data_IF_942749994500
#
_entry.id   IF_942749994500
#
_cell.length_a   1.000
_cell.length_b   1.000
_cell.length_c   1.000
_cell.angle_alpha   90.00
_cell.angle_beta   90.00
_cell.angle_gamma   90.00
#
_symmetry.space_group_name_H-M   'P 1'
#
loop_
_entity.id
_entity.type
_entity.pdbx_description
1 polymer ?
#
# COMPACT_ATOMS: atom_id res chain seq x y z
N UNK A 1 -5.13 -21.42 36.67
CA UNK A 1 -6.52 -21.92 36.53
C UNK A 1 -6.48 -21.55 35.24
N UNK A 2 -6.15 -21.94 34.06
CA UNK A 2 -6.77 -21.81 32.74
C UNK A 2 -8.12 -21.53 32.19
N UNK A 3 -9.14 -20.58 32.20
CA UNK A 3 -10.41 -20.68 31.80
C UNK A 3 -10.43 -21.14 29.90
N UNK A 4 -10.06 -23.03 30.09
CA UNK A 4 -10.11 -23.02 28.47
C UNK A 4 -11.99 -22.16 27.98
N UNK A 5 -12.28 -21.77 27.33
CA UNK A 5 -13.67 -21.22 27.11
C UNK A 5 -14.06 -21.96 26.23
N UNK A 6 -15.02 -22.80 26.38
CA UNK A 6 -16.25 -23.80 25.95
C UNK A 6 -16.70 -23.12 24.32
N UNK A 7 -15.48 -23.34 23.59
CA UNK A 7 -15.81 -23.30 22.10
C UNK A 7 -16.44 -25.01 21.87
N UNK A 8 -17.67 -24.62 22.27
CA UNK A 8 -18.87 -25.58 21.78
C UNK A 8 -18.68 -26.12 20.38
N UNK A 9 -18.79 -27.16 20.24
CA UNK A 9 -19.36 -28.06 19.50
C UNK A 9 -20.37 -27.57 18.53
N UNK A 10 -20.54 -27.15 17.67
CA UNK A 10 -21.76 -26.80 17.00
C UNK A 10 -22.60 -28.22 16.75
N UNK A 11 -23.79 -28.38 17.09
CA UNK A 11 -24.64 -29.37 16.86
C UNK A 11 -25.22 -28.71 15.58
N UNK A 12 -24.57 -29.97 14.45
CA UNK A 12 -25.02 -29.76 12.83
C UNK A 12 -26.55 -30.31 12.69
N UNK A 13 -27.21 -30.93 13.71
CA UNK A 13 -28.48 -31.92 13.30
C UNK A 13 -29.66 -30.96 12.64
N UNK A 14 -29.58 -29.45 13.21
CA UNK A 14 -30.38 -28.65 12.88
C UNK A 14 -30.23 -28.27 11.33
N UNK A 15 -28.95 -28.09 11.18
CA UNK A 15 -28.46 -28.27 9.89
C UNK A 15 -28.67 -29.18 8.52
N UNK A 16 -28.17 -30.38 8.92
CA UNK A 16 -28.16 -31.19 7.92
C UNK A 16 -29.39 -32.23 7.71
N UNK A 17 -30.19 -31.78 8.49
CA UNK A 17 -31.90 -32.22 8.33
C UNK A 17 -32.68 -31.33 7.60
N UNK A 18 -32.47 -30.21 7.29
CA UNK A 18 -33.24 -28.64 6.23
C UNK A 18 -33.02 -29.22 4.26
N UNK A 19 -33.74 -28.80 4.06
CA UNK A 19 -34.05 -28.67 2.63
C UNK A 19 -32.27 -27.98 2.16
N UNK A 20 -31.85 -28.29 1.09
CA UNK A 20 -30.52 -27.77 0.41
C UNK A 20 -30.49 -27.15 -1.02
N UNK A 21 -30.14 -26.15 -1.73
CA UNK A 21 -30.51 -25.57 -2.87
C UNK A 21 -28.68 -25.44 -3.26
N UNK A 22 -28.57 -26.11 -4.69
CA UNK A 22 -27.65 -26.64 -5.45
C UNK A 22 -27.29 -25.38 -5.65
N UNK A 23 -25.97 -24.46 -5.53
CA UNK A 23 -25.57 -23.30 -6.13
C UNK A 23 -23.91 -23.58 -6.91
N UNK A 24 -23.80 -24.95 -6.67
CA UNK A 24 -22.95 -25.33 -8.02
C UNK A 24 -22.88 -26.73 -8.01
N UNK A 25 -23.02 -27.28 -9.20
CA UNK A 25 -23.31 -28.78 -9.80
C UNK A 25 -22.28 -29.65 -8.65
N UNK A 26 -23.20 -30.28 -7.63
CA UNK A 26 -22.65 -31.32 -6.93
C UNK A 26 -21.33 -30.85 -6.09
N UNK A 27 -21.31 -29.86 -5.59
CA UNK A 27 -19.76 -28.94 -5.34
C UNK A 27 -20.20 -28.20 -4.39
N UNK A 28 -21.38 -27.37 -4.23
CA UNK A 28 -21.81 -26.06 -3.15
C UNK A 28 -23.15 -26.17 -3.21
N UNK A 29 -23.92 -26.61 -1.99
CA UNK A 29 -25.19 -25.88 -1.51
C UNK A 29 -25.41 -25.00 -0.52
N UNK A 30 -26.46 -24.69 -0.25
CA UNK A 30 -27.24 -23.17 0.45
C UNK A 30 -27.83 -23.83 1.47
N UNK A 31 -28.29 -24.41 2.47
CA UNK A 31 -29.27 -24.76 3.55
C UNK A 31 -30.28 -23.87 3.49
N UNK A 32 -31.67 -23.94 3.44
CA UNK A 32 -32.73 -23.28 3.70
C UNK A 32 -33.37 -23.58 4.96
N UNK A 33 -34.11 -22.34 5.77
CA UNK A 33 -35.10 -22.74 6.67
C UNK A 33 -34.12 -23.01 8.13
N UNK A 34 -32.69 -23.04 8.25
CA UNK A 34 -31.55 -23.24 9.45
C UNK A 34 -31.84 -21.89 10.36
N UNK A 35 -31.75 -22.21 11.52
CA UNK A 35 -31.74 -21.25 12.94
C UNK A 35 -30.55 -20.30 12.74
N UNK A 36 -29.68 -20.87 11.71
CA UNK A 36 -28.33 -19.70 11.49
C UNK A 36 -28.84 -18.39 10.59
N UNK A 37 -29.13 -18.90 9.71
CA UNK A 37 -30.04 -18.25 8.38
C UNK A 37 -30.34 -16.89 8.49
N UNK A 38 -30.37 -15.78 8.13
CA UNK A 38 -30.97 -14.51 7.98
C UNK A 38 -31.74 -13.86 6.73
N UNK A 39 -32.52 -13.64 6.15
CA UNK A 39 -32.65 -13.19 4.89
C UNK A 39 -32.69 -12.04 4.30
N UNK A 40 -31.63 -11.82 3.22
CA UNK A 40 -31.32 -10.67 3.31
C UNK A 40 -32.21 -9.40 2.96
N UNK A 41 -31.91 -7.98 2.86
CA UNK A 41 -32.83 -7.44 3.15
C UNK A 41 -32.58 -6.16 2.17
N UNK A 42 -31.54 -6.51 1.24
CA UNK A 42 -31.64 -6.15 -0.44
C UNK A 42 -30.41 -7.10 -1.45
N UNK A 43 -31.17 -7.08 -2.29
CA UNK A 43 -30.03 -7.60 -3.39
C UNK A 43 -28.98 -6.87 -4.05
N UNK A 44 -27.84 -7.14 -4.27
CA UNK A 44 -27.03 -6.25 -4.51
C UNK A 44 -26.16 -7.25 -6.05
N UNK A 45 -25.84 -6.32 -7.19
CA UNK A 45 -24.51 -7.06 -8.20
C UNK A 45 -23.19 -7.21 -7.32
N UNK A 46 -22.99 -8.61 -7.11
CA UNK A 46 -21.96 -8.80 -6.59
C UNK A 46 -20.59 -8.53 -7.60
N UNK A 47 -20.51 -8.31 -8.68
CA UNK A 47 -19.17 -8.11 -9.72
C UNK A 47 -19.19 -6.68 -9.56
N UNK A 48 -20.09 -5.51 -8.47
CA UNK A 48 -19.91 -3.90 -8.90
C UNK A 48 -19.96 -3.73 -7.41
N UNK A 49 -19.65 -4.47 -6.32
CA UNK A 49 -19.44 -4.27 -5.55
C UNK A 49 -17.97 -5.10 -4.22
N UNK A 50 -18.12 -4.27 -3.29
CA UNK A 50 -17.01 -4.79 -2.63
C UNK A 50 -17.62 -5.10 -0.92
N UNK A 51 -17.84 -6.54 -0.98
CA UNK A 51 -18.52 -7.12 -0.22
C UNK A 51 -17.64 -6.87 1.65
N UNK A 52 -18.23 -6.51 2.56
CA UNK A 52 -17.64 -7.10 3.82
C UNK A 52 -18.42 -8.39 4.37
N UNK A 53 -17.35 -8.77 4.70
CA UNK A 53 -18.07 -10.45 5.74
C UNK A 53 -17.36 -10.73 6.76
N UNK A 54 -18.25 -11.61 7.47
CA UNK A 54 -17.33 -12.39 8.14
C UNK A 54 -17.68 -13.96 7.51
N UNK A 55 -17.05 -15.12 7.78
CA UNK A 55 -17.23 -16.62 7.63
C UNK A 55 -16.57 -17.64 8.80
N UNK A 56 -17.86 -18.44 9.19
CA UNK A 56 -17.19 -19.80 10.58
C UNK A 56 -17.12 -20.91 9.80
N UNK A 57 -15.93 -21.57 9.64
CA UNK A 57 -15.94 -22.44 9.01
C UNK A 57 -15.95 -24.07 9.86
N UNK A 58 -16.82 -24.43 9.62
CA UNK A 58 -16.96 -26.02 10.80
C UNK A 58 -16.38 -27.29 9.80
N UNK A 59 -16.04 -28.41 10.54
CA UNK A 59 -16.02 -29.69 9.95
C UNK A 59 -17.47 -30.39 10.45
N UNK A 60 -17.74 -31.72 9.02
CA UNK A 60 -19.37 -32.08 9.60
C UNK A 60 -19.40 -32.82 10.65
N UNK A 61 -18.29 -32.53 11.64
CA UNK A 61 -18.71 -33.55 13.13
C UNK A 61 -18.84 -31.98 14.07
N UNK A 62 -18.93 -30.83 13.66
CA UNK A 62 -19.16 -29.44 14.45
C UNK A 62 -18.19 -28.87 14.75
N UNK A 63 -17.07 -29.23 14.51
CA UNK A 63 -15.71 -28.22 15.13
C UNK A 63 -15.46 -27.25 13.90
N UNK A 64 -15.50 -26.11 15.32
CA UNK A 64 -14.74 -25.01 14.05
C UNK A 64 -13.11 -25.35 13.68
N UNK A 65 -13.10 -24.56 12.77
CA UNK A 65 -11.70 -25.00 12.15
C UNK A 65 -10.72 -23.78 11.89
N UNK A 66 -11.42 -22.61 11.63
CA UNK A 66 -10.85 -21.25 11.78
C UNK A 66 -11.06 -20.40 13.22
N UNK A 67 -10.05 -20.06 13.34
CA UNK A 67 -9.89 -18.89 14.25
C UNK A 67 -10.14 -17.86 14.27
N UNK A 68 -9.84 -17.28 13.33
CA UNK A 68 -10.13 -15.77 13.04
C UNK A 68 -11.71 -15.37 12.02
N UNK A 69 -12.38 -16.41 12.61
CA UNK A 69 -14.19 -16.03 12.46
C UNK A 69 -14.83 -14.68 12.97
N UNK A 70 -14.09 -14.33 13.31
CA UNK A 70 -14.53 -12.96 14.27
C UNK A 70 -14.25 -11.39 13.43
N UNK A 71 -13.13 -11.63 12.55
CA UNK A 71 -12.78 -10.86 11.79
C UNK A 71 -13.05 -10.43 10.18
N UNK A 72 -13.66 -8.80 10.38
CA UNK A 72 -14.35 -8.45 9.27
C UNK A 72 -13.58 -8.45 8.02
N UNK A 73 -13.58 -9.53 6.69
CA UNK A 73 -13.02 -9.37 5.60
C UNK A 73 -13.66 -8.50 4.66
N UNK A 74 -12.75 -8.46 3.86
CA UNK A 74 -13.53 -7.34 2.85
C UNK A 74 -13.39 -8.10 1.37
N UNK A 75 -14.05 -8.06 0.29
CA UNK A 75 -13.29 -9.18 -0.68
C UNK A 75 -14.36 -8.12 -2.08
N UNK A 76 -13.46 -7.95 -3.07
CA UNK A 76 -14.78 -7.56 -4.18
C UNK A 76 -14.07 -8.48 -5.32
N UNK A 77 -14.89 -9.25 -5.67
CA UNK A 77 -15.58 -10.38 -6.47
C UNK A 77 -14.62 -10.97 -7.86
N UNK A 78 -14.76 -9.51 -8.28
CA UNK A 78 -13.99 -9.34 -10.16
C UNK A 78 -12.42 -9.35 -9.82
N UNK A 79 -11.87 -8.80 -8.65
CA UNK A 79 -10.86 -8.41 -8.32
C UNK A 79 -9.70 -9.68 -7.49
N UNK A 80 -10.65 -9.91 -6.96
CA UNK A 80 -9.66 -10.63 -5.60
C UNK A 80 -9.38 -12.32 -6.17
N UNK A 81 -8.11 -12.76 -6.17
CA UNK A 81 -7.40 -13.51 -7.17
C UNK A 81 -7.10 -14.61 -5.75
N UNK A 82 -7.19 -14.28 -4.81
CA UNK A 82 -6.53 -15.05 -3.68
C UNK A 82 -7.02 -15.93 -3.02
N UNK A 83 -8.81 -15.84 -2.70
CA UNK A 83 -9.87 -16.17 -2.65
C UNK A 83 -10.47 -17.30 -2.72
N UNK A 84 -10.82 -18.39 -1.62
CA UNK A 84 -11.16 -19.74 -2.34
C UNK A 84 -12.56 -19.44 -3.43
N UNK A 85 -12.58 -20.36 -4.64
CA UNK A 85 -13.25 -20.33 -5.48
C UNK A 85 -15.07 -20.95 -4.84
N UNK A 86 -15.01 -21.87 -3.90
CA UNK A 86 -16.52 -21.89 -3.45
C UNK A 86 -16.72 -20.61 -2.26
N UNK A 87 -15.93 -19.74 -1.74
CA UNK A 87 -16.17 -18.38 -1.05
C UNK A 87 -17.11 -17.55 -2.26
N UNK A 88 -16.58 -17.51 -3.40
CA UNK A 88 -16.85 -16.98 -4.27
C UNK A 88 -18.42 -16.97 -4.46
N UNK A 89 -18.62 -18.18 -4.96
CA UNK A 89 -19.88 -18.41 -5.27
C UNK A 89 -20.40 -18.32 -4.21
N UNK A 90 -20.60 -18.97 -2.81
CA UNK A 90 -20.99 -18.52 -2.09
C UNK A 90 -21.75 -16.93 -1.71
N UNK A 91 -20.83 -16.31 -1.75
CA UNK A 91 -20.93 -14.90 -1.56
C UNK A 91 -22.16 -14.32 -2.82
N UNK A 92 -21.95 -14.76 -4.31
CA UNK A 92 -22.23 -14.22 -5.23
C UNK A 92 -24.07 -14.55 -5.48
N UNK A 93 -24.09 -15.70 -4.46
CA UNK A 93 -25.41 -16.27 -4.03
C UNK A 93 -26.10 -15.44 -3.09
N UNK A 94 -25.78 -14.60 -1.87
CA UNK A 94 -25.93 -13.85 -1.18
C UNK A 94 -26.48 -12.71 -1.30
N UNK A 95 -27.94 -11.83 -0.59
CA UNK A 95 -27.75 -10.32 -0.80
C UNK A 95 -27.38 -9.86 0.77
N UNK A 96 -27.48 -8.40 0.78
CA UNK A 96 -27.17 -7.48 1.60
C UNK A 96 -27.53 -7.86 2.99
N UNK A 97 -26.78 -7.65 4.23
CA UNK A 97 -26.87 -8.17 5.60
C UNK A 97 -27.51 -9.94 5.75
N UNK A 98 -27.87 -10.57 4.80
CA UNK A 98 -27.86 -12.03 4.70
C UNK A 98 -26.76 -12.84 5.36
N UNK A 99 -27.25 -13.88 5.96
CA UNK A 99 -26.33 -14.81 6.70
C UNK A 99 -26.93 -16.09 6.25
N UNK A 100 -25.77 -16.69 6.02
CA UNK A 100 -26.26 -18.14 5.22
C UNK A 100 -25.83 -19.35 5.22
N UNK A 101 -25.95 -20.60 5.73
CA UNK A 101 -25.08 -21.78 5.62
C UNK A 101 -25.08 -22.32 4.22
N UNK A 102 -23.92 -22.99 4.02
CA UNK A 102 -23.50 -23.54 3.19
C UNK A 102 -22.36 -25.06 3.66
N UNK A 103 -22.70 -26.11 2.72
CA UNK A 103 -21.94 -27.30 2.69
C UNK A 103 -20.82 -26.99 1.46
N UNK A 104 -19.68 -27.41 1.49
CA UNK A 104 -18.50 -27.00 0.39
C UNK A 104 -17.72 -28.22 0.43
N UNK A 105 -17.90 -28.75 -0.14
CA UNK A 105 -16.84 -29.59 -1.04
C UNK A 105 -15.64 -29.43 -1.14
N UNK A 106 -14.61 -30.29 -0.70
CA UNK A 106 -13.21 -29.97 -0.69
C UNK A 106 -12.13 -29.26 -1.77
N UNK A 107 -13.17 -29.54 -2.94
CA UNK A 107 -12.34 -29.38 -4.44
C UNK A 107 -12.92 -27.91 -4.64
N UNK A 108 -13.70 -27.19 -3.60
CA UNK A 108 -14.14 -25.62 -3.76
C UNK A 108 -13.20 -24.64 -2.97
N UNK A 109 -12.89 -25.68 -1.67
CA UNK A 109 -12.29 -25.56 -0.60
C UNK A 109 -10.73 -25.13 -1.61
N UNK A 110 -9.88 -25.76 -2.22
CA UNK A 110 -8.64 -26.41 -2.82
C UNK A 110 -8.43 -25.35 -3.94
N UNK A 111 -9.69 -24.95 -4.78
CA UNK A 111 -9.56 -24.01 -5.55
C UNK A 111 -9.49 -22.25 -5.21
N UNK A 112 -8.56 -21.71 -6.19
CA UNK A 112 -8.48 -20.32 -5.83
C UNK A 112 -8.98 -19.75 -7.29
N UNK A 113 -9.41 -18.78 -7.70
CA UNK A 113 -9.68 -18.09 -8.82
C UNK A 113 -8.75 -18.26 -9.70
N UNK A 114 -8.54 -18.19 -11.08
CA UNK A 114 -7.82 -17.89 -12.18
C UNK A 114 -8.65 -17.34 -13.17
N UNK A 115 -8.09 -15.97 -13.17
CA UNK A 115 -8.96 -15.17 -14.43
C UNK A 115 -8.06 -15.18 -15.15
N UNK A 116 -8.07 -15.79 -16.23
CA UNK A 116 -7.04 -15.33 -17.27
C UNK A 116 -7.14 -14.00 -18.30
N UNK A 117 -5.53 -13.87 -18.57
CA UNK A 117 -5.30 -12.41 -18.13
C UNK A 117 -5.83 -11.34 -19.21
N UNK A 118 -6.83 -11.80 -20.36
CA UNK A 118 -7.19 -11.45 -21.57
C UNK A 118 -8.74 -12.12 -21.79
N UNK A 119 -9.33 -12.32 -21.66
CA UNK A 119 -11.09 -12.58 -21.98
C UNK A 119 -11.56 -12.88 -20.95
N UNK A 120 -12.99 -12.81 -21.07
CA UNK A 120 -14.32 -13.03 -20.72
C UNK A 120 -13.77 -13.81 -19.40
N UNK A 121 -14.79 -13.66 -17.77
CA UNK A 121 -15.14 -14.47 -16.90
C UNK A 121 -14.91 -16.16 -17.86
N UNK A 122 -14.65 -17.05 -17.58
CA UNK A 122 -14.32 -17.91 -18.20
C UNK A 122 -15.15 -19.00 -17.19
N UNK A 123 -16.67 -19.66 -17.87
CA UNK A 123 -17.53 -20.33 -17.16
C UNK A 123 -17.12 -21.50 -16.62
N UNK A 124 -15.95 -21.77 -16.34
CA UNK A 124 -15.26 -23.03 -15.51
C UNK A 124 -13.74 -22.21 -15.31
N UNK A 125 -13.39 -21.90 -14.02
CA UNK A 125 -12.06 -21.68 -13.48
C UNK A 125 -11.05 -22.92 -14.10
N UNK A 126 -9.94 -23.00 -14.60
CA UNK A 126 -8.99 -24.02 -14.12
C UNK A 126 -8.51 -23.98 -13.00
N UNK A 127 -8.93 -25.06 -12.41
CA UNK A 127 -8.61 -26.01 -10.97
C UNK A 127 -7.32 -26.34 -11.18
N UNK A 128 -6.45 -25.52 -10.44
CA UNK A 128 -4.67 -25.97 -10.29
C UNK A 128 -4.84 -25.99 -8.49
N UNK A 129 -5.27 -27.49 -8.47
CA UNK A 129 -4.70 -28.10 -7.24
C UNK A 129 -3.21 -27.28 -6.73
N UNK A 130 -3.31 -26.78 -5.74
CA UNK A 130 -2.29 -26.14 -4.85
C UNK A 130 -1.91 -27.02 -4.17
N UNK A 131 -0.87 -28.29 -4.58
CA UNK A 131 -0.42 -29.29 -4.22
C UNK A 131 0.54 -29.06 -2.87
N UNK A 132 0.92 -27.54 -3.07
CA UNK A 132 2.43 -27.40 -1.60
C UNK A 132 2.44 -26.63 -0.58
N UNK A 133 1.02 -26.00 -0.64
CA UNK A 133 1.33 -25.01 0.62
C UNK A 133 0.02 -25.03 2.16
N UNK A 134 -0.83 -26.20 1.66
CA UNK A 134 -2.11 -26.63 2.27
C UNK A 134 -2.07 -28.10 2.81
N UNK A 135 -0.74 -28.80 3.20
CA UNK A 135 -1.34 -30.57 3.15
C UNK A 135 -2.15 -31.02 4.61
N UNK A 136 -2.26 -30.11 5.09
CA UNK A 136 -2.89 -30.42 6.21
C UNK A 136 -4.54 -29.87 6.14
N UNK A 137 -4.83 -30.11 4.59
CA UNK A 137 -6.22 -30.02 4.39
C UNK A 137 -7.28 -31.40 4.52
N UNK A 138 -8.40 -31.04 5.19
CA UNK A 138 -9.48 -31.55 5.44
C UNK A 138 -10.29 -32.76 4.07
N UNK A 139 -9.99 -33.42 3.32
CA UNK A 139 -10.53 -34.61 3.02
C UNK A 139 -12.16 -34.72 3.13
N UNK A 140 -12.44 -34.03 3.87
CA UNK A 140 -13.89 -34.10 4.42
C UNK A 140 -14.99 -32.86 3.55
N UNK A 141 -16.16 -32.56 3.35
CA UNK A 141 -17.36 -31.31 3.64
C UNK A 141 -16.89 -30.51 4.36
N UNK A 142 -17.13 -28.89 4.27
CA UNK A 142 -17.16 -28.31 5.19
C UNK A 142 -18.70 -27.76 5.61
N UNK A 143 -19.09 -26.97 6.61
CA UNK A 143 -20.26 -26.49 6.68
C UNK A 143 -19.79 -25.00 7.30
N UNK A 144 -19.95 -23.76 6.06
CA UNK A 144 -19.65 -22.20 6.27
C UNK A 144 -20.66 -21.78 6.49
N UNK A 145 -20.70 -20.81 7.46
CA UNK A 145 -21.34 -19.91 7.64
C UNK A 145 -21.12 -18.40 7.57
N UNK A 146 -21.79 -18.16 6.49
CA UNK A 146 -21.15 -16.66 5.82
C UNK A 146 -22.66 -15.46 6.27
N UNK A 147 -21.81 -14.60 7.18
CA UNK A 147 -22.47 -13.30 7.35
C UNK A 147 -22.29 -11.94 6.52
N UNK A 148 -23.05 -11.37 5.50
CA UNK A 148 -22.48 -10.60 5.09
C UNK A 148 -23.04 -9.52 5.60
N UNK A 149 -21.95 -8.13 5.96
CA UNK A 149 -22.05 -7.08 6.95
C UNK A 149 -22.24 -5.78 6.36
N UNK A 150 -21.81 -5.51 4.81
CA UNK A 150 -21.78 -4.38 4.27
C UNK A 150 -21.28 -4.61 3.10
N UNK A 151 -22.09 -4.17 2.75
CA UNK A 151 -22.05 -3.94 0.48
C UNK A 151 -21.75 -2.46 0.18
N UNK A 152 -20.26 -1.86 -0.08
CA UNK A 152 -20.11 -0.87 -0.62
C UNK A 152 -20.37 -0.75 -2.43
N UNK A 153 -21.19 -0.71 -3.45
CA UNK A 153 -20.86 -0.19 -5.19
C UNK A 153 -20.15 0.05 -5.14
N UNK A 154 -19.02 -0.32 -5.60
CA UNK A 154 -17.67 0.19 -6.87
C UNK A 154 -18.30 0.58 -8.20
N UNK A 155 -18.61 1.71 -8.34
CA UNK A 155 -19.50 2.23 -10.08
C UNK A 155 -18.02 1.88 -10.62
N UNK A 156 -18.00 1.12 -11.33
CA UNK A 156 -17.52 0.28 -12.74
C UNK A 156 -16.99 1.73 -13.83
N UNK A 157 -15.50 2.15 -13.24
CA UNK A 157 -15.30 3.31 -14.67
C UNK A 157 -15.74 3.12 -15.79
N UNK A 158 -15.63 2.10 -16.28
CA UNK A 158 -15.56 1.01 -17.78
C UNK A 158 -16.90 1.74 -18.50
N UNK A 159 -17.85 1.97 -17.50
CA UNK A 159 -19.38 2.89 -17.83
C UNK A 159 -19.72 3.93 -17.63
N UNK A 160 -18.38 4.98 -17.21
CA UNK A 160 -18.79 6.05 -17.09
C UNK A 160 -18.24 6.81 -17.89
N UNK A 161 -18.99 7.85 -18.85
CA UNK A 161 -18.96 8.60 -20.15
C UNK A 161 -18.10 9.40 -19.53
N UNK A 162 -17.37 10.28 -20.65
CA UNK A 162 -16.34 11.18 -20.50
C UNK A 162 -16.70 12.54 -19.54
N UNK A 163 -18.35 12.61 -19.74
CA UNK A 163 -18.77 14.15 -19.21
C UNK A 163 -19.10 13.69 -17.69
N UNK A 164 -19.17 12.89 -17.66
CA UNK A 164 -20.04 11.86 -15.99
C UNK A 164 -18.29 11.42 -15.01
N UNK A 165 -17.21 11.58 -15.98
CA UNK A 165 -15.61 11.54 -15.30
C UNK A 165 -15.39 12.73 -15.07
N UNK A 166 -15.63 13.81 -16.21
CA UNK A 166 -15.37 15.80 -15.90
C UNK A 166 -16.01 15.46 -14.18
N UNK A 167 -17.30 15.31 -14.71
CA UNK A 167 -18.25 15.85 -13.38
C UNK A 167 -17.95 15.55 -12.48
N UNK A 168 -17.60 14.28 -12.22
CA UNK A 168 -17.13 13.22 -10.48
C UNK A 168 -15.49 14.20 -10.11
N UNK A 169 -14.52 14.38 -11.21
CA UNK A 169 -13.20 15.26 -10.59
C UNK A 169 -13.73 16.46 -10.49
N UNK A 170 -14.49 17.63 -10.96
CA UNK A 170 -15.66 18.64 -10.62
C UNK A 170 -15.49 18.41 -8.90
N UNK A 171 -16.66 17.44 -8.57
CA UNK A 171 -17.10 16.90 -7.12
C UNK A 171 -16.02 16.55 -6.34
N UNK A 172 -15.43 15.60 -6.34
CA UNK A 172 -14.36 15.22 -5.37
C UNK A 172 -13.12 16.10 -5.05
N UNK A 173 -12.84 17.48 -6.37
CA UNK A 173 -11.57 18.10 -5.89
C UNK A 173 -11.76 18.68 -4.33
N UNK A 174 -13.31 19.62 -4.47
CA UNK A 174 -13.51 20.20 -3.28
C UNK A 174 -13.35 19.36 -1.70
N UNK A 175 -13.77 18.30 -1.78
CA UNK A 175 -13.80 17.38 -0.83
C UNK A 175 -12.10 17.21 -0.46
N UNK A 176 -10.96 16.72 -1.27
CA UNK A 176 -10.19 16.49 -1.11
C UNK A 176 -9.11 17.89 -0.41
N UNK A 177 -9.93 19.08 -1.06
CA UNK A 177 -9.27 20.33 -1.13
C UNK A 177 -9.65 20.28 0.44
N UNK A 178 -11.02 20.29 0.88
CA UNK A 178 -11.37 20.64 2.56
C UNK A 178 -10.37 19.70 3.11
N UNK A 179 -10.64 18.33 2.79
CA UNK A 179 -9.09 17.15 3.43
C UNK A 179 -8.15 17.92 4.05
N UNK A 180 -7.57 18.68 2.87
CA UNK A 180 -6.08 19.08 2.93
C UNK A 180 -6.25 20.39 4.16
N UNK A 181 -6.92 21.23 3.61
CA UNK A 181 -7.33 22.33 4.88
C UNK A 181 -7.85 22.17 6.40
N UNK A 182 -8.05 20.49 6.64
CA UNK A 182 -8.28 20.06 8.16
C UNK A 182 -7.19 19.16 8.50
N UNK A 183 -5.50 19.16 7.46
CA UNK A 183 -4.44 18.52 7.82
C UNK A 183 -4.85 17.28 7.84
N UNK A 184 -5.84 16.73 7.19
CA UNK A 184 -6.75 14.91 6.97
C UNK A 184 -5.73 14.38 5.66
N UNK A 185 -4.38 14.77 5.75
CA UNK A 185 -3.28 14.44 4.36
C UNK A 185 -3.96 13.14 4.35
N UNK A 186 -4.02 12.14 4.39
CA UNK A 186 -4.22 10.22 4.06
C UNK A 186 -5.58 10.32 3.81
N UNK A 187 -6.76 11.06 4.06
CA UNK A 187 -7.73 10.83 3.32
C UNK A 187 -8.06 11.91 2.30
N UNK A 188 -7.24 13.00 1.79
CA UNK A 188 -6.55 13.66 1.14
C UNK A 188 -6.07 12.93 -0.01
N UNK A 189 -5.47 11.91 0.23
CA UNK A 189 -4.69 11.54 -0.52
C UNK A 189 -5.56 10.21 -1.24
N UNK A 190 -6.27 9.79 -0.61
CA UNK A 190 -7.08 8.59 -1.08
C UNK A 190 -8.29 9.29 -2.23
N UNK A 191 -8.71 10.26 -1.81
CA UNK A 191 -9.42 11.37 -2.64
C UNK A 191 -8.53 11.35 -4.21
N UNK A 192 -7.47 11.87 -3.60
CA UNK A 192 -6.89 11.93 -5.30
C UNK A 192 -6.72 10.78 -6.20
N UNK A 193 -6.32 9.54 -5.27
CA UNK A 193 -6.21 8.62 -5.94
C UNK A 193 -7.73 7.89 -6.32
N UNK A 194 -8.84 7.94 -5.87
CA UNK A 194 -9.92 8.22 -6.94
C UNK A 194 -9.91 8.75 -7.73
N UNK A 195 -9.59 10.32 -8.15
CA UNK A 195 -9.59 10.88 -9.04
C UNK A 195 -8.76 10.08 -10.11
N UNK A 196 -7.51 9.73 -9.49
CA UNK A 196 -6.67 9.62 -10.38
C UNK A 196 -7.42 8.19 -11.49
N UNK A 197 -7.98 7.39 -10.73
CA UNK A 197 -8.16 6.63 -11.24
C UNK A 197 -9.91 6.68 -12.33
N UNK A 198 -10.46 7.80 -12.08
CA UNK A 198 -11.52 8.23 -13.03
C UNK A 198 -10.94 8.93 -14.26
N UNK A 199 -9.52 9.12 -14.14
CA UNK A 199 -8.93 9.97 -15.06
C UNK A 199 -7.91 8.89 -15.96
N UNK A 200 -7.20 7.81 -15.41
CA UNK A 200 -6.35 6.88 -15.68
C UNK A 200 -7.11 5.81 -16.49
N UNK A 201 -8.06 5.60 -16.19
CA UNK A 201 -8.83 4.43 -16.44
C UNK A 201 -10.01 4.55 -17.45
N UNK A 202 -9.74 5.64 -18.06
CA UNK A 202 -10.09 5.88 -19.16
C UNK A 202 -10.08 5.03 -20.31
N UNK A 203 -11.51 4.04 -20.95
CA UNK A 203 -11.05 2.88 -21.87
C UNK A 203 -10.39 3.67 -23.18
N UNK A 204 -9.26 2.73 -23.96
CA UNK A 204 -9.00 3.36 -25.20
C UNK A 204 -9.84 4.19 -26.17
N UNK A 205 -10.67 3.55 -26.37
CA UNK A 205 -12.09 3.66 -26.99
C UNK A 205 -12.80 4.99 -26.69
N UNK A 206 -12.88 5.20 -25.49
CA UNK A 206 -13.24 6.66 -24.99
C UNK A 206 -11.87 7.54 -25.61
N UNK A 207 -11.06 7.01 -25.01
CA UNK A 207 -9.68 8.66 -25.42
C UNK A 207 -9.30 8.73 -26.86
N UNK A 208 -9.76 8.00 -27.99
CA UNK A 208 -9.94 8.35 -29.35
C UNK A 208 -11.44 8.37 -29.49
N UNK A 209 -11.82 9.06 -29.47
CA UNK A 209 -13.59 10.31 -29.27
C UNK A 209 -12.86 11.28 -28.61
N UNK A 210 -12.06 11.57 -27.87
CA UNK A 210 -11.70 12.95 -26.67
C UNK A 210 -11.54 13.69 -28.36
N UNK A 211 -12.40 14.95 -27.89
CA UNK A 211 -11.31 16.26 -28.35
C UNK A 211 -10.21 16.58 -28.05
N UNK A 212 -9.55 17.46 -28.50
CA UNK A 212 -8.10 18.36 -28.13
C UNK A 212 -8.44 18.77 -26.71
N UNK A 213 -9.45 19.52 -26.66
CA UNK A 213 -9.90 20.45 -25.28
C UNK A 213 -10.10 19.39 -24.30
N UNK A 214 -10.93 18.48 -24.85
CA UNK A 214 -10.96 17.16 -23.13
C UNK A 214 -9.54 16.87 -22.81
N UNK A 215 -8.87 15.94 -23.59
CA UNK A 215 -7.82 15.84 -23.49
C UNK A 215 -6.77 16.81 -22.57
N UNK A 216 -6.41 17.82 -23.42
CA UNK A 216 -6.33 19.21 -22.73
C UNK A 216 -6.52 19.21 -20.93
N UNK A 217 -7.51 19.08 -20.75
CA UNK A 217 -8.19 19.18 -19.70
C UNK A 217 -8.30 18.19 -18.75
N UNK A 218 -7.91 16.85 -18.97
CA UNK A 218 -7.86 15.59 -17.86
C UNK A 218 -6.39 15.57 -18.03
N UNK A 219 -5.53 15.67 -18.61
CA UNK A 219 -4.35 16.31 -18.69
C UNK A 219 -3.60 16.82 -17.54
N UNK A 220 -4.25 18.31 -17.79
CA UNK A 220 -3.97 19.10 -16.80
C UNK A 220 -4.25 18.98 -15.34
N UNK A 221 -5.79 17.85 -15.75
CA UNK A 221 -6.20 17.76 -14.09
C UNK A 221 -5.49 16.40 -13.39
N UNK A 222 -5.12 15.81 -13.96
CA UNK A 222 -3.75 14.79 -13.62
C UNK A 222 -3.23 15.27 -13.01
N UNK A 223 -2.38 16.29 -14.18
CA UNK A 223 -1.24 16.78 -13.32
C UNK A 223 -1.55 17.56 -11.89
N UNK A 224 -2.19 18.27 -11.96
CA UNK A 224 -2.77 18.95 -10.42
C UNK A 224 -3.26 18.28 -9.68
N UNK A 225 -3.85 16.98 -9.66
CA UNK A 225 -3.85 15.87 -8.38
C UNK A 225 -2.91 15.35 -8.06
N UNK A 226 -1.62 14.55 -9.01
CA UNK A 226 -0.25 14.52 -8.41
C UNK A 226 -0.02 15.54 -8.21
N UNK A 227 0.13 16.70 -8.41
CA UNK A 227 1.00 18.39 -7.51
C UNK A 227 -0.19 18.26 -6.03
N UNK A 228 -1.23 18.42 -5.56
CA UNK A 228 -1.78 18.35 -4.76
C UNK A 228 -0.95 16.66 -3.69
N UNK A 229 -1.58 15.69 -4.19
CA UNK A 229 -0.98 14.64 -3.71
C UNK A 229 0.67 14.77 -3.22
N UNK A 230 1.22 15.22 -3.67
CA UNK A 230 3.04 15.47 -3.49
C UNK A 230 2.76 16.23 -2.20
N UNK A 231 2.00 17.92 -2.18
CA UNK A 231 2.00 18.57 -1.33
C UNK A 231 1.65 17.78 0.58
N UNK A 232 1.04 17.07 -0.09
CA UNK A 232 0.33 16.38 0.90
C UNK A 232 1.57 14.77 1.77
N UNK A 233 2.22 14.56 0.80
CA UNK A 233 3.45 13.89 0.88
C UNK A 233 4.71 14.55 1.97
N UNK A 234 4.13 15.80 0.72
CA UNK A 234 5.64 16.84 2.12
C UNK A 234 5.21 17.24 3.06
N UNK A 235 3.56 17.21 3.62
CA UNK A 235 3.18 17.78 4.66
C UNK A 235 3.56 16.67 5.89
N UNK A 236 3.87 15.47 5.27
CA UNK A 236 3.52 13.93 6.15
C UNK A 236 5.02 13.53 6.35
N UNK A 237 5.99 14.73 5.85
CA UNK A 237 7.42 13.95 5.97
C UNK A 237 7.63 13.30 4.80
N UNK A 238 6.70 12.63 3.80
CA UNK A 238 7.15 11.19 3.22
C UNK A 238 8.01 11.87 1.61
N UNK A 239 9.42 12.21 1.89
CA UNK A 239 9.87 13.25 0.63
C UNK A 239 10.15 12.32 -0.60
N UNK A 240 10.42 10.91 -0.20
CA UNK A 240 10.27 10.07 -1.19
C UNK A 240 9.36 9.91 -2.27
N UNK A 241 7.66 9.92 -1.85
CA UNK A 241 6.66 9.69 -2.29
C UNK A 241 5.92 11.00 -2.69
N UNK A 242 6.61 12.40 -2.11
CA UNK A 242 6.44 13.50 -2.36
C UNK A 242 7.64 13.79 -3.97
N UNK A 243 8.67 13.80 -3.98
CA UNK A 243 9.12 13.44 -5.22
C UNK A 243 8.89 12.96 -6.42
N UNK A 244 8.45 11.75 -5.88
CA UNK A 244 7.71 10.76 -7.41
C UNK A 244 6.34 11.86 -8.08
N UNK A 245 5.73 11.76 -6.97
CA UNK A 245 4.32 12.57 -7.55
C UNK A 245 4.16 13.78 -8.27
N UNK A 246 5.51 14.84 -7.68
CA UNK A 246 5.41 15.37 -8.07
C UNK A 246 5.93 15.65 -9.56
N UNK A 247 7.27 14.89 -9.89
CA UNK A 247 7.94 14.09 -11.46
C UNK A 247 6.34 13.90 -12.13
N UNK A 248 5.78 12.65 -11.84
CA UNK A 248 4.67 12.42 -12.35
C UNK A 248 3.45 13.67 -12.77
N UNK A 249 3.49 14.80 -12.16
CA UNK A 249 2.42 15.98 -12.36
C UNK A 249 3.31 16.92 -13.20
N UNK A 250 4.61 17.17 -13.33
CA UNK A 250 5.45 17.58 -14.28
C UNK A 250 5.15 16.77 -16.11
N UNK A 251 5.46 15.60 -15.64
CA UNK A 251 5.32 14.54 -17.11
C UNK A 251 3.60 14.45 -17.52
N UNK A 252 2.61 14.59 -16.74
CA UNK A 252 1.36 15.19 -17.34
C UNK A 252 1.09 16.60 -18.01
N UNK A 253 1.63 17.62 -17.31
CA UNK A 253 1.88 19.15 -18.22
C UNK A 253 2.92 20.03 -17.08
N UNK A 254 3.65 19.72 -18.03
CA UNK A 254 5.51 20.48 -17.62
C UNK A 254 5.17 21.98 -17.42
N UNK A 255 3.52 22.91 -17.21
CA UNK A 255 3.76 24.13 -16.92
C UNK A 255 3.13 24.22 -15.66
N UNK A 256 3.73 23.35 -14.93
CA UNK A 256 2.93 22.69 -13.54
C UNK A 256 3.78 23.61 -12.10
N UNK A 257 3.28 24.98 -12.59
CA UNK A 257 4.47 26.10 -11.25
C UNK A 257 4.57 24.82 -9.66
N UNK A 258 3.31 24.37 -9.38
CA UNK A 258 3.37 24.23 -8.17
C UNK A 258 4.19 22.50 -7.96
N UNK A 259 3.65 22.16 -9.00
CA UNK A 259 4.99 20.62 -8.94
C UNK A 259 6.01 20.92 -8.83
N UNK A 260 7.14 22.29 -9.38
CA UNK A 260 8.58 22.65 -9.31
C UNK A 260 8.78 22.79 -8.04
N UNK A 261 7.51 23.57 -7.81
CA UNK A 261 8.02 24.23 -6.19
C UNK A 261 7.85 23.30 -5.01
N UNK A 262 6.87 22.32 -5.21
CA UNK A 262 6.59 21.18 -4.03
C UNK A 262 8.14 20.18 -4.19
N UNK A 263 8.98 19.98 -5.41
CA UNK A 263 10.30 19.73 -5.77
C UNK A 263 11.23 20.05 -4.79
N UNK A 264 11.29 21.55 -4.94
CA UNK A 264 12.23 22.14 -4.43
C UNK A 264 11.93 22.41 -2.95
N UNK A 265 10.94 22.48 -2.72
CA UNK A 265 10.41 22.62 -1.22
C UNK A 265 11.23 20.73 -0.21
N UNK A 266 10.63 20.02 -0.99
CA UNK A 266 11.40 18.69 -0.77
C UNK A 266 13.42 19.01 -0.22
N UNK A 267 13.80 19.13 -1.38
CA UNK A 267 15.19 19.32 -1.59
C UNK A 267 15.86 20.33 -0.28
N UNK A 268 15.25 21.55 -0.04
CA UNK A 268 15.09 22.24 1.15
C UNK A 268 14.88 21.29 2.27
N UNK A 269 13.84 20.75 2.66
CA UNK A 269 13.41 20.53 3.43
C UNK A 269 14.78 19.21 4.07
N UNK A 270 15.24 18.63 2.86
CA UNK A 270 16.57 17.30 3.25
C UNK A 270 17.54 18.14 3.64
N UNK A 271 17.43 19.61 3.82
CA UNK A 271 19.24 19.98 3.92
C UNK A 271 19.90 20.12 2.79
N UNK A 272 19.32 20.44 2.13
CA UNK A 272 20.27 20.15 0.49
C UNK A 272 20.30 21.85 -0.20
N UNK A 273 20.63 22.51 0.62
CA UNK A 273 20.06 24.09 0.43
C UNK A 273 20.74 24.53 -0.85
N UNK A 274 21.80 24.64 -1.16
CA UNK A 274 22.53 24.70 -2.40
C UNK A 274 21.32 24.46 -3.59
N UNK A 275 21.77 23.15 -3.69
CA UNK A 275 20.82 22.31 -4.50
C UNK A 275 18.80 23.41 -4.74
N UNK A 276 18.36 23.45 -3.41
CA UNK A 276 17.24 24.00 -3.15
C UNK A 276 17.20 25.21 -3.82
N UNK A 277 18.17 26.15 -3.71
CA UNK A 277 18.93 27.47 -4.15
C UNK A 277 18.28 27.63 -5.62
N UNK A 278 19.37 26.90 -6.14
CA UNK A 278 19.30 26.52 -7.86
C UNK A 278 18.04 26.11 -8.39
N UNK A 279 17.30 25.34 -7.77
CA UNK A 279 16.31 25.05 -8.24
C UNK A 279 15.38 26.31 -8.23
N UNK A 280 15.12 26.57 -6.94
CA UNK A 280 14.37 28.05 -6.64
C UNK A 280 14.70 28.84 -7.67
N UNK A 281 15.51 29.15 -8.24
CA UNK A 281 15.99 29.95 -8.97
C UNK A 281 15.61 29.80 -10.37
N UNK A 282 15.56 28.71 -10.70
CA UNK A 282 15.40 27.93 -12.39
C UNK A 282 13.87 28.37 -12.38
N UNK A 283 13.06 27.45 -11.00
CA UNK A 283 11.41 27.80 -10.97
C UNK A 283 11.17 29.61 -11.70
N UNK A 284 11.91 30.75 -10.78
CA UNK A 284 11.31 32.11 -11.53
C UNK A 284 11.85 32.12 -12.70
N UNK A 285 12.62 31.65 -13.46
CA UNK A 285 12.97 31.83 -14.81
C UNK A 285 12.32 31.35 -15.79
N UNK A 286 11.69 29.63 -15.33
CA UNK A 286 11.23 29.02 -15.80
C UNK A 286 9.08 29.88 -16.03
N UNK A 287 8.89 30.39 -15.35
CA UNK A 287 7.45 31.10 -14.86
C UNK A 287 7.43 32.25 -14.38
N UNK A 288 7.67 33.24 -15.27
CA UNK A 288 8.26 34.56 -15.17
C UNK A 288 6.84 35.69 -14.76
N UNK A 289 5.40 34.49 -15.11
CA UNK A 289 4.30 35.45 -14.96
C UNK A 289 3.76 34.98 -13.56
N UNK A 290 3.36 33.72 -13.08
CA UNK A 290 3.62 33.37 -12.27
C UNK A 290 3.92 34.09 -10.48
N UNK A 291 2.82 33.98 -9.56
CA UNK A 291 3.28 34.58 -8.58
C UNK A 291 4.62 33.58 -7.62
N UNK A 292 5.92 34.39 -7.87
CA UNK A 292 6.74 33.99 -6.74
C UNK A 292 7.22 34.15 -5.75
N UNK A 293 6.12 35.08 -5.29
CA UNK A 293 6.75 35.55 -3.76
C UNK A 293 6.78 34.38 -2.66
N UNK A 294 6.23 33.00 -2.47
CA UNK A 294 6.21 31.75 -2.08
C UNK A 294 8.02 31.56 -2.29
N UNK A 295 8.44 31.47 -3.85
CA UNK A 295 9.86 30.90 -4.05
C UNK A 295 10.92 31.73 -3.51
N UNK A 296 10.24 33.04 -3.47
CA UNK A 296 11.69 33.72 -3.19
C UNK A 296 12.11 34.05 -2.14
N UNK A 297 10.87 33.75 -0.77
CA UNK A 297 10.97 33.35 0.78
C UNK A 297 11.86 32.47 0.96
N UNK A 298 12.11 31.05 0.08
CA UNK A 298 12.74 30.24 0.18
C UNK A 298 14.02 30.60 -0.26
N UNK A 299 14.05 31.22 -0.90
CA UNK A 299 15.42 31.49 -2.16
C UNK A 299 16.14 32.10 -1.01
N UNK A 300 15.39 33.23 -0.06
CA UNK A 300 15.99 33.63 1.12
C UNK A 300 16.46 33.40 2.36
N UNK A 301 15.42 31.76 2.47
CA UNK A 301 16.05 31.53 3.55
C UNK A 301 17.18 30.11 3.11
N UNK A 302 17.67 29.51 2.28
CA UNK A 302 18.49 29.11 2.01
C UNK A 302 19.63 30.04 1.70
N UNK A 303 19.64 31.09 1.44
CA UNK A 303 20.94 32.27 1.48
C UNK A 303 21.22 32.71 2.59
N UNK A 304 20.65 32.27 3.81
CA UNK A 304 20.77 32.89 5.15
C UNK A 304 21.68 32.00 5.59
N UNK A 305 22.94 32.69 6.09
CA UNK A 305 23.79 32.23 6.93
C UNK A 305 23.36 30.75 8.01
N UNK A 306 23.94 29.68 8.31
CA UNK A 306 23.85 28.76 8.88
C UNK A 306 23.91 29.37 10.11
N UNK A 307 22.89 29.61 11.20
CA UNK A 307 22.93 29.97 13.03
C UNK A 307 24.07 28.67 13.25
N UNK A 308 25.81 28.49 13.16
CA UNK A 308 26.36 28.13 14.10
C UNK A 308 25.74 28.07 15.37
N UNK A 309 25.20 26.88 15.93
CA UNK A 309 25.23 27.39 17.27
C UNK A 309 25.87 27.40 18.40
N UNK A 310 26.03 28.02 19.46
CA UNK A 310 26.97 28.58 20.27
C UNK A 310 28.18 27.42 20.78
N UNK A 311 27.51 26.16 20.49
CA UNK A 311 28.10 24.94 20.92
C UNK A 311 29.06 24.45 19.80
N UNK A 312 28.35 24.64 18.63
CA UNK A 312 28.99 24.37 17.83
C UNK A 312 30.02 25.43 17.36
N UNK A 313 30.29 26.67 17.55
CA UNK A 313 31.78 27.71 17.74
C UNK A 313 31.85 27.26 19.41
N UNK A 314 31.99 27.07 19.61
CA UNK A 314 33.13 26.40 21.16
C UNK A 314 33.44 24.89 20.36
N UNK A 315 32.63 24.22 19.86
CA UNK A 315 33.67 23.32 18.72
C UNK A 315 34.35 23.01 18.21
N UNK A 316 34.37 24.08 17.59
CA UNK A 316 35.29 24.69 16.34
C UNK A 316 36.39 25.28 17.25
N UNK A 317 36.21 26.25 18.14
CA UNK A 317 36.80 26.87 19.06
C UNK A 317 37.67 25.65 20.21
N UNK A 318 37.61 24.78 20.70
CA UNK A 318 37.86 23.88 20.99
C UNK A 318 38.99 23.07 20.00
N UNK A 319 38.70 22.54 18.93
CA UNK A 319 39.41 21.64 17.65
C UNK A 319 40.40 22.69 17.24
N UNK A 320 40.27 24.09 17.59
CA UNK A 320 41.58 25.16 16.96
C UNK A 320 42.50 25.26 18.09
N UNK A 321 42.20 25.46 19.32
CA UNK A 321 42.93 25.22 20.34
C UNK A 321 43.70 23.94 20.76
N UNK A 322 43.49 22.88 20.29
CA UNK A 322 43.66 21.80 20.19
C UNK A 322 44.91 21.07 19.03
N UNK A 323 44.48 22.14 18.00
CA UNK A 323 45.52 21.76 17.15
C UNK A 323 46.53 23.36 17.15
N UNK A 324 46.52 24.09 18.08
CA UNK A 324 47.92 25.21 18.25
C UNK A 324 48.25 24.50 19.17
N UNK A 325 48.13 24.13 19.90
CA UNK A 325 49.23 23.00 20.89
C UNK A 325 49.74 22.05 20.91
N UNK A 326 49.55 21.32 19.29
CA UNK A 326 50.38 20.41 19.09
C UNK A 326 51.05 20.45 17.77
N UNK A 327 52.46 20.20 17.92
CA UNK A 327 53.10 20.08 16.60
C UNK A 327 52.89 19.13 15.34
N UNK A 328 53.35 19.57 14.37
CA UNK A 328 52.55 19.07 13.16
C UNK A 328 53.18 17.87 12.81
N UNK A 329 54.44 17.06 13.58
CA UNK A 329 55.12 16.12 13.83
C UNK A 329 54.05 15.07 14.70
N UNK A 330 53.49 15.97 15.73
CA UNK A 330 52.77 14.89 17.10
C UNK A 330 51.53 14.65 16.53
N UNK A 331 50.85 15.81 15.63
CA UNK A 331 49.45 15.36 14.49
C UNK A 331 49.94 14.14 13.91
N UNK A 332 50.39 13.60 13.50
CA UNK A 332 51.02 13.12 12.06
C UNK A 332 51.11 11.91 12.98
N UNK A 333 52.06 12.03 13.96
CA UNK A 333 52.39 10.43 14.83
C UNK A 333 50.67 10.05 15.74
N UNK A 334 50.19 10.47 16.09
CA UNK A 334 49.07 10.29 16.57
C UNK A 334 47.59 9.54 15.51
N UNK A 335 48.08 10.31 14.48
CA UNK A 335 46.88 9.87 13.04
C UNK A 335 47.94 8.14 12.77
N UNK A 336 48.79 8.18 13.03
CA UNK A 336 49.84 7.06 11.91
C UNK A 336 49.49 5.93 13.44
N UNK A 337 49.87 6.14 14.46
CA UNK A 337 49.08 5.68 15.63
C UNK A 337 47.58 4.99 15.58
N UNK A 338 46.78 5.91 14.84
CA UNK A 338 45.45 5.89 15.33
C UNK A 338 44.97 4.57 14.04
N UNK A 339 45.19 5.05 13.19
CA UNK A 339 46.04 4.46 11.87
C UNK A 339 45.68 2.50 12.41
N UNK A 340 47.26 2.70 12.65
CA UNK A 340 47.70 1.63 13.19
C UNK A 340 46.87 0.58 14.16
N UNK A 341 46.43 0.85 14.72
CA UNK A 341 45.51 0.51 15.91
C UNK A 341 44.16 0.30 15.24
N UNK A 342 44.01 0.77 14.27
CA UNK A 342 42.12 0.93 13.38
C UNK A 342 42.83 -0.68 12.61
N UNK A 343 44.10 -1.01 12.07
CA UNK A 343 44.46 -1.30 10.94
C UNK A 343 44.52 -2.98 11.97
N UNK A 344 45.09 -2.96 13.02
CA UNK A 344 45.44 -4.49 13.84
C UNK A 344 43.72 -5.08 14.55
N UNK A 345 42.73 -3.64 14.78
CA UNK A 345 41.75 -4.64 14.99
C UNK A 345 40.86 -5.19 13.98
N UNK A 346 40.79 -4.47 12.60
CA UNK A 346 40.46 -4.97 11.29
C UNK A 346 41.15 -6.34 11.25
N UNK A 347 42.50 -6.38 11.38
CA UNK A 347 42.93 -7.68 11.20
C UNK A 347 42.46 -9.02 12.22
N UNK A 348 42.48 -8.39 13.63
CA UNK A 348 41.85 -9.60 14.67
C UNK A 348 40.63 -9.58 14.35
N UNK A 349 39.47 -9.03 13.87
CA UNK A 349 38.25 -9.30 13.52
C UNK A 349 38.53 -10.22 12.35
N UNK A 350 38.73 -10.18 11.47
CA UNK A 350 39.19 -10.97 10.51
C UNK A 350 39.70 -12.74 10.70
N UNK A 351 40.87 -12.62 11.97
CA UNK A 351 41.00 -13.49 12.22
C UNK A 351 40.32 -14.60 13.21
N UNK A 352 39.46 -13.69 13.97
CA UNK A 352 38.19 -13.78 14.91
C UNK A 352 37.10 -15.03 14.04
N UNK A 353 36.70 -14.02 12.94
CA UNK A 353 35.86 -14.38 12.06
C UNK A 353 35.79 -15.65 11.26
N UNK A 354 37.39 -15.69 10.85
CA UNK A 354 38.12 -17.39 9.77
C UNK A 354 38.36 -18.17 10.89
N UNK A 355 38.30 -17.98 12.75
CA UNK A 355 38.16 -18.91 13.57
C UNK A 355 36.68 -19.59 13.84
N UNK A 356 36.11 -18.91 13.74
CA UNK A 356 34.25 -18.76 13.87
C UNK A 356 33.49 -19.62 13.29
N UNK A 357 34.46 -19.29 11.61
CA UNK A 357 33.70 -20.27 9.93
C UNK A 357 34.80 -21.70 10.06
N UNK A 358 35.21 -22.12 11.03
CA UNK A 358 36.07 -23.48 10.98
C UNK A 358 37.21 -23.72 9.87
N UNK A 359 37.79 -22.70 9.70
CA UNK A 359 38.90 -22.31 8.72
C UNK A 359 40.27 -23.02 9.92
N UNK A 360 41.49 -23.41 9.40
CA UNK A 360 42.93 -24.10 9.75
C UNK A 360 43.34 -22.64 10.16
N UNK A 361 43.53 -21.96 11.14
CA UNK A 361 44.34 -20.66 11.42
C UNK A 361 45.59 -21.02 11.37
N UNK A 362 46.51 -20.24 10.63
CA UNK A 362 48.19 -20.77 10.44
C UNK A 362 48.63 -19.85 11.28
N UNK A 363 49.54 -20.53 11.78
CA UNK A 363 50.31 -20.58 13.05
C UNK A 363 51.47 -18.87 13.20
N UNK A 364 51.50 -18.57 11.69
CA UNK A 364 51.85 -17.65 11.09
C UNK A 364 51.23 -16.27 11.62
N UNK A 365 50.15 -16.37 11.35
CA UNK A 365 49.07 -15.12 11.14
C UNK A 365 48.91 -14.76 12.73
N UNK A 366 49.53 -15.44 13.73
CA UNK A 366 48.88 -15.29 15.02
C UNK A 366 49.99 -14.48 15.72
N UNK A 367 51.29 -15.10 15.35
CA UNK A 367 52.74 -14.19 15.57
C UNK A 367 52.97 -13.17 15.39
N UNK A 368 52.68 -12.67 13.90
CA UNK A 368 52.19 -11.07 13.24
C UNK A 368 51.52 -10.17 14.51
N UNK A 369 50.91 -10.23 15.08
CA UNK A 369 49.85 -9.95 16.33
C UNK A 369 50.59 -9.27 17.45
N UNK A 370 51.93 -9.81 18.03
CA UNK A 370 52.53 -9.60 18.74
C UNK A 370 53.50 -8.45 18.47
#
# INVERSE_FOLDING_TARGET
MANQSNDSILDLRDICNKPKIVIHDGLLWKYQDTQFSRPPISQYNPESCKISYTIKEYSIQGKLLNKDYKNIRKIQLKHDRKSYFGLHLSLNSMGNKEVAVFEVNPNLRKSIIQLDTENECPDIPIINFIENKYRQIIDQPQIWIIEVHDVEEIEENDKLTLEEREQKVKQLKPQATQLFKEQKYKEAIQIYRTIQSKIGQIPKALKNTMTQEQKTFFQIELSRVYSNQAICYLQMNEYAQAIDASKLAINEWDQNFKAYCIQAKVHFERNQKSEALEQFQQIIQKFPNEDVTEVQKYIDKCQQPKKTTKNEQQLYKKIFEKLQDKDEDEIQREQKEKFEKVEKNRQTEKILNSAKNGQSINHEEIQKLQ
#
